data_IF_861976727427
#
_entry.id   IF_861976727427
#
_cell.length_a   1.000
_cell.length_b   1.000
_cell.length_c   1.000
_cell.angle_alpha   90.00
_cell.angle_beta   90.00
_cell.angle_gamma   90.00
#
_symmetry.space_group_name_H-M   'P 1'
#
loop_
_entity.id
_entity.type
_entity.pdbx_description
1 polymer ?
#
# COMPACT_ATOMS: atom_id res chain seq x y z
N UNK A 1 0.49 -0.99 9.09
CA UNK A 1 -0.57 -0.79 8.42
C UNK A 1 -0.39 0.80 7.90
N UNK A 2 0.01 1.02 6.36
CA UNK A 2 -0.02 2.07 5.91
C UNK A 2 -0.16 2.15 4.37
N UNK A 3 -0.03 3.39 4.08
CA UNK A 3 -0.17 3.30 2.20
C UNK A 3 1.41 3.65 1.43
N UNK A 4 0.64 2.94 0.41
CA UNK A 4 2.28 3.25 -0.82
C UNK A 4 2.20 3.85 -1.80
N UNK A 5 2.80 5.20 -1.83
CA UNK A 5 2.88 6.77 -2.33
C UNK A 5 4.13 6.67 -3.61
N UNK A 6 3.73 6.89 -4.80
CA UNK A 6 4.63 7.10 -5.82
C UNK A 6 4.07 7.30 -7.31
N UNK A 7 4.42 6.21 -8.31
CA UNK A 7 3.95 6.92 -9.64
C UNK A 7 4.12 5.71 -10.13
N UNK A 8 3.68 5.91 -11.41
CA UNK A 8 3.95 4.57 -12.32
C UNK A 8 4.26 4.77 -13.58
N UNK A 9 5.81 4.49 -13.82
CA UNK A 9 6.68 5.00 -15.04
C UNK A 9 7.21 3.57 -16.23
N UNK A 10 6.63 3.47 -17.26
CA UNK A 10 7.29 2.46 -18.39
C UNK A 10 6.86 1.17 -17.50
N UNK A 11 5.62 1.12 -16.95
CA UNK A 11 5.13 -0.32 -16.87
C UNK A 11 5.33 -0.77 -15.31
N UNK A 12 6.16 0.00 -14.72
CA UNK A 12 6.64 -0.03 -13.23
C UNK A 12 6.16 0.64 -11.96
N UNK A 13 5.60 0.30 -11.16
CA UNK A 13 5.39 1.05 -10.22
C UNK A 13 6.56 1.44 -9.54
N UNK A 14 6.72 2.46 -8.82
CA UNK A 14 8.13 3.20 -8.10
C UNK A 14 7.10 3.93 -7.29
N UNK A 15 7.47 3.10 -5.73
CA UNK A 15 7.59 3.22 -4.84
C UNK A 15 8.14 4.08 -4.18
N UNK A 16 8.36 4.86 -3.99
CA UNK A 16 8.57 6.55 -3.30
C UNK A 16 8.71 7.39 -1.98
N UNK A 17 7.34 6.67 -1.19
CA UNK A 17 7.42 6.80 -0.09
C UNK A 17 6.57 5.69 0.66
N UNK A 18 6.65 5.61 1.27
CA UNK A 18 5.41 4.89 2.51
C UNK A 18 4.67 5.68 3.82
N UNK A 19 3.47 5.40 3.70
CA UNK A 19 3.20 6.04 5.48
C UNK A 19 2.77 4.84 6.59
N UNK A 20 3.46 5.39 7.55
CA UNK A 20 3.47 4.48 8.76
C UNK A 20 1.83 4.33 9.60
N UNK A 21 1.59 3.23 10.52
CA UNK A 21 0.87 4.03 11.36
C UNK A 21 0.38 4.83 12.29
N UNK A 22 -0.24 5.70 12.41
CA UNK A 22 -0.43 7.46 12.57
C UNK A 22 -0.98 6.90 14.28
N UNK A 23 -0.85 7.82 14.93
CA UNK A 23 -1.30 7.93 16.15
C UNK A 23 -2.92 7.62 16.49
N UNK A 24 -4.01 7.74 15.25
CA UNK A 24 -4.99 7.53 15.66
C UNK A 24 -5.76 6.38 15.33
N UNK A 25 -4.77 5.40 14.48
CA UNK A 25 -4.43 3.97 14.50
C UNK A 25 -4.96 3.33 15.75
N UNK A 26 -5.76 2.22 16.21
CA UNK A 26 -6.02 1.29 16.72
C UNK A 26 -5.03 -0.05 16.84
N UNK A 27 -4.26 -0.52 17.23
CA UNK A 27 -3.25 -1.16 16.73
C UNK A 27 -3.06 -2.31 18.22
N UNK A 28 -3.34 -3.35 17.73
CA UNK A 28 -2.75 -4.64 18.62
C UNK A 28 -1.84 -5.71 17.88
N UNK A 29 -1.18 -6.53 18.55
CA UNK A 29 -0.46 -7.97 17.49
C UNK A 29 -1.39 -8.85 16.06
N UNK A 30 -2.32 -8.55 16.25
CA UNK A 30 -3.12 -9.05 15.27
C UNK A 30 -4.06 -7.91 14.16
N UNK A 31 -3.99 -7.11 14.47
CA UNK A 31 -5.44 -6.23 14.17
C UNK A 31 -4.64 -4.77 13.94
N UNK A 32 -4.74 -4.24 12.87
CA UNK A 32 -4.65 -2.60 12.77
C UNK A 32 -6.42 -2.14 12.26
N UNK A 33 -6.52 -1.67 12.99
CA UNK A 33 -7.45 -0.52 12.55
C UNK A 33 -7.85 1.28 12.54
N UNK A 34 -8.38 1.35 10.99
CA UNK A 34 -7.83 2.91 10.76
C UNK A 34 -9.27 3.48 11.11
N UNK A 35 -9.00 4.31 11.55
CA UNK A 35 -9.77 5.40 12.43
C UNK A 35 -10.58 6.50 11.13
N UNK A 36 -11.56 7.23 11.57
CA UNK A 36 -11.29 8.21 10.46
C UNK A 36 -10.51 9.10 10.79
N UNK A 37 -10.14 9.71 11.74
CA UNK A 37 -8.65 10.54 12.47
C UNK A 37 -7.69 9.72 11.55
N UNK A 38 -7.52 8.90 11.54
CA UNK A 38 -6.56 8.53 10.82
C UNK A 38 -5.88 8.90 9.23
N UNK A 39 -7.62 8.18 8.48
CA UNK A 39 -7.87 8.05 7.26
C UNK A 39 -7.75 9.66 6.91
N UNK A 40 -8.43 10.53 7.45
CA UNK A 40 -8.39 12.32 7.35
C UNK A 40 -6.72 12.86 7.39
N UNK A 41 -5.96 12.22 8.45
CA UNK A 41 -4.35 12.39 8.63
C UNK A 41 -3.78 12.06 7.28
N UNK A 42 -3.65 10.52 6.74
CA UNK A 42 -2.95 10.66 5.81
C UNK A 42 -3.44 10.52 4.67
N UNK A 43 -4.55 11.26 3.90
CA UNK A 43 -5.51 12.40 3.37
C UNK A 43 -4.33 13.39 3.33
N UNK A 44 -4.30 14.21 4.40
CA UNK A 44 -3.63 15.37 4.08
C UNK A 44 -2.24 14.85 3.87
N UNK A 45 -1.33 13.90 4.36
CA UNK A 45 -0.17 13.75 4.53
C UNK A 45 -0.28 13.35 2.49
N UNK A 46 -0.90 12.58 2.14
CA UNK A 46 -0.80 12.47 0.31
C UNK A 46 -1.28 13.54 -0.11
N UNK A 47 -1.80 14.46 0.12
CA UNK A 47 -1.49 16.12 -0.98
C UNK A 47 -0.39 16.72 -0.58
N UNK A 48 0.37 16.97 0.88
CA UNK A 48 1.42 17.24 0.78
C UNK A 48 2.17 16.79 0.13
N UNK A 49 2.66 15.13 0.26
CA UNK A 49 3.39 14.67 -0.94
C UNK A 49 3.21 14.90 -2.14
N UNK A 50 2.17 14.92 -2.75
CA UNK A 50 2.02 15.00 -3.81
C UNK A 50 2.39 16.73 -4.00
N UNK A 51 2.25 17.82 -3.40
CA UNK A 51 2.51 19.18 -3.95
C UNK A 51 3.75 18.95 -3.91
N UNK A 52 4.62 18.12 -2.72
CA UNK A 52 5.96 18.74 -3.42
C UNK A 52 6.50 17.95 -3.99
N UNK A 53 6.36 16.76 -4.51
CA UNK A 53 6.60 15.88 -5.52
C UNK A 53 6.25 16.66 -7.10
N UNK A 54 5.85 17.88 -7.19
CA UNK A 54 5.20 18.79 -8.53
C UNK A 54 4.12 17.92 -8.76
N UNK A 55 3.24 17.17 -8.13
CA UNK A 55 2.14 16.78 -8.47
C UNK A 55 2.27 15.12 -9.17
N UNK A 56 3.14 14.84 -8.72
CA UNK A 56 4.13 13.45 -9.47
C UNK A 56 3.53 12.25 -8.91
N UNK A 57 3.91 12.21 -7.30
CA UNK A 57 3.30 11.23 -6.49
C UNK A 57 2.45 10.82 -5.69
N UNK A 58 1.49 9.93 -6.06
CA UNK A 58 0.14 9.69 -5.83
C UNK A 58 0.11 8.24 -5.12
N UNK A 59 -1.40 8.23 -4.86
CA UNK A 59 -1.60 7.14 -3.83
C UNK A 59 -1.58 5.85 -4.70
N UNK A 60 -0.97 4.66 -4.33
CA UNK A 60 -0.44 3.70 -5.22
C UNK A 60 -1.30 2.42 -4.47
N UNK A 61 -1.64 2.24 -3.46
CA UNK A 61 -2.31 0.72 -2.65
C UNK A 61 -1.66 0.76 -1.24
N UNK A 62 -1.35 -0.16 -0.17
CA UNK A 62 -1.36 -0.68 0.76
C UNK A 62 -0.23 -1.62 1.14
N UNK A 63 0.04 -1.20 2.36
CA UNK A 63 1.04 -2.11 3.33
C UNK A 63 0.37 -2.65 4.55
N UNK A 64 0.66 -3.54 4.77
CA UNK A 64 1.20 -3.86 6.19
C UNK A 64 1.49 -5.13 6.55
N UNK A 65 1.76 -5.94 7.72
CA UNK A 65 2.36 -7.01 8.71
C UNK A 65 1.55 -8.29 8.20
N UNK A 66 2.01 -9.13 8.35
CA UNK A 66 1.77 -10.34 9.26
C UNK A 66 2.44 -10.85 10.03
N UNK A 67 1.90 -11.94 10.88
CA UNK A 67 2.73 -12.32 12.14
C UNK A 67 2.97 -14.07 11.22
N UNK A 68 3.40 -14.05 10.28
CA UNK A 68 3.38 -15.56 9.08
C UNK A 68 4.74 -15.04 8.38
N UNK A 69 5.68 -16.37 8.38
CA UNK A 69 6.65 -16.15 7.40
C UNK A 69 6.35 -16.56 6.14
N UNK A 70 5.21 -16.90 5.41
CA UNK A 70 4.47 -16.56 3.86
C UNK A 70 3.18 -16.18 4.23
N UNK A 71 3.12 -14.75 3.94
CA UNK A 71 1.76 -14.00 5.04
C UNK A 71 0.92 -13.89 3.39
N UNK A 72 0.06 -14.29 3.71
CA UNK A 72 -1.05 -14.28 2.89
C UNK A 72 -2.48 -13.11 2.96
N UNK A 73 -3.37 -13.04 2.22
CA UNK A 73 -4.32 -12.06 2.84
C UNK A 73 -4.96 -12.62 3.30
N UNK A 74 -5.69 -12.33 4.47
CA UNK A 74 -6.87 -13.12 5.55
C UNK A 74 -8.44 -12.39 5.07
N UNK A 75 -9.57 -13.20 5.65
CA UNK A 75 -10.48 -13.09 4.66
C UNK A 75 -11.30 -11.47 5.38
N UNK A 76 -10.44 -10.78 6.23
CA UNK A 76 -10.43 -9.39 6.45
C UNK A 76 -10.00 -8.40 6.17
N UNK A 77 -8.55 -8.83 5.09
CA UNK A 77 -7.84 -7.87 4.41
C UNK A 77 -8.61 -8.20 2.76
N UNK A 78 -9.52 -8.62 2.29
CA UNK A 78 -10.37 -9.15 0.60
C UNK A 78 -10.93 -8.18 1.59
N UNK A 79 -12.08 -8.22 2.49
CA UNK A 79 -13.06 -7.02 2.83
C UNK A 79 -12.68 -6.04 2.85
N UNK A 80 -12.09 -5.88 3.56
CA UNK A 80 -11.34 -4.42 3.79
C UNK A 80 -10.78 -3.39 2.32
N UNK A 81 -10.43 -4.43 1.67
CA UNK A 81 -9.78 -3.83 0.03
C UNK A 81 -11.34 -4.14 -0.70
N UNK A 82 -12.08 -5.25 -0.31
CA UNK A 82 -13.65 -4.45 -1.65
C UNK A 82 -14.08 -2.86 -0.73
N UNK A 83 -13.98 -2.41 0.14
CA UNK A 83 -14.56 -1.01 0.87
C UNK A 83 -13.70 0.30 0.30
N UNK A 84 -12.43 -0.17 -0.36
CA UNK A 84 -11.44 0.87 -0.70
C UNK A 84 -12.71 1.55 -1.79
N UNK A 85 -11.90 3.20 -1.38
CA UNK A 85 -12.22 3.85 -2.85
C UNK A 85 -12.02 3.18 -3.86
N UNK A 86 -12.55 3.33 -5.06
CA UNK A 86 -12.58 3.02 -6.70
C UNK A 86 -11.73 3.99 -7.06
N UNK A 87 -11.43 5.02 -6.40
CA UNK A 87 -10.67 6.35 -6.87
C UNK A 87 -9.07 6.23 -6.56
N UNK A 88 -8.26 5.08 -7.38
CA UNK A 88 -6.67 5.70 -7.06
C UNK A 88 -6.78 6.98 -8.24
N UNK A 89 -5.89 7.39 -8.58
CA UNK A 89 -5.27 9.05 -8.81
C UNK A 89 -5.32 7.81 -10.49
N UNK A 90 -4.27 7.17 -10.82
CA UNK A 90 -3.94 6.79 -11.86
C UNK A 90 -5.34 5.66 -12.49
N UNK A 91 -5.96 5.23 -12.07
CA UNK A 91 -6.88 4.17 -12.59
C UNK A 91 -7.74 3.63 -11.14
N UNK A 92 -9.43 3.66 -11.03
CA UNK A 92 -10.32 3.58 -10.23
C UNK A 92 -10.18 2.15 -9.74
N UNK A 93 -9.83 1.66 -10.69
CA UNK A 93 -9.45 -0.27 -10.62
C UNK A 93 -7.83 -0.67 -10.06
N UNK A 94 -7.47 -0.10 -10.29
CA UNK A 94 -5.88 -0.59 -9.99
C UNK A 94 -5.48 -0.11 -8.48
N UNK A 95 -5.09 -0.99 -7.62
CA UNK A 95 -4.14 -1.39 -6.24
C UNK A 95 -3.16 -2.12 -6.47
N UNK A 96 -2.43 -1.36 -5.91
CA UNK A 96 -0.89 -2.26 -5.27
C UNK A 96 -1.25 -2.74 -3.46
N UNK A 97 -0.85 -4.06 -3.60
CA UNK A 97 -0.76 -4.38 -2.11
C UNK A 97 0.04 -5.58 -1.59
N UNK A 98 0.95 -5.56 -0.77
CA UNK A 98 1.88 -5.22 -0.20
C UNK A 98 1.88 -5.79 0.76
N UNK A 99 2.05 -7.15 1.54
CA UNK A 99 2.05 -7.93 2.84
C UNK A 99 3.47 -8.34 3.54
N UNK A 100 3.56 -7.60 4.09
CA UNK A 100 5.41 -8.12 4.65
C UNK A 100 5.44 -9.32 5.49
N UNK A 101 6.28 -10.22 5.15
CA UNK A 101 6.41 -11.47 5.95
C UNK A 101 7.27 -10.98 7.09
N UNK A 102 7.10 -11.93 8.48
CA UNK A 102 7.74 -11.46 9.63
C UNK A 102 8.90 -11.74 10.20
N UNK A 103 9.47 -12.25 8.74
CA UNK A 103 11.29 -12.88 8.57
C UNK A 103 11.80 -12.72 7.76
N UNK A 104 11.48 -12.88 6.39
CA UNK A 104 12.55 -12.98 5.28
C UNK A 104 11.41 -11.73 4.27
N UNK A 105 11.16 -10.46 3.46
CA UNK A 105 11.08 -9.96 2.21
C UNK A 105 10.65 -10.54 0.98
N UNK A 106 11.91 -11.90 0.75
CA UNK A 106 11.56 -12.59 -0.51
C UNK A 106 10.08 -13.54 -0.34
N UNK A 107 9.43 -13.48 0.84
CA UNK A 107 8.24 -14.11 1.06
C UNK A 107 7.30 -13.13 1.09
N UNK A 108 7.53 -12.11 1.59
CA UNK A 108 6.09 -11.03 1.19
C UNK A 108 5.47 -11.45 -0.31
N UNK A 109 3.75 -10.93 0.29
CA UNK A 109 2.78 -11.40 -0.77
C UNK A 109 2.32 -10.01 -1.57
N UNK A 110 3.11 -9.90 -2.83
CA UNK A 110 2.86 -8.52 -3.49
C UNK A 110 2.11 -9.05 -4.66
N UNK A 111 1.13 -8.40 -4.71
CA UNK A 111 0.30 -8.15 -6.24
C UNK A 111 -0.66 -7.02 -6.19
N UNK A 112 -0.46 -6.98 -7.71
CA UNK A 112 -1.62 -5.68 -7.75
C UNK A 112 -2.88 -6.45 -8.04
N UNK A 113 -4.00 -5.27 -7.68
CA UNK A 113 -5.29 -5.97 -8.34
C UNK A 113 -5.71 -5.18 -9.50
N UNK A 114 -6.02 -5.60 -10.82
CA UNK A 114 -6.82 -4.72 -11.54
C UNK A 114 -8.27 -5.16 -12.04
N UNK A 115 -8.99 -4.35 -11.63
CA UNK A 115 -10.63 -4.62 -11.82
C UNK A 115 -11.03 -6.38 -11.41
N UNK A 116 -10.99 -6.43 -9.80
CA UNK A 116 -10.59 -7.66 -9.04
C UNK A 116 -10.20 -8.58 -9.12
N UNK A 117 -9.02 -8.47 -9.94
CA UNK A 117 -8.31 -9.65 -10.22
C UNK A 117 -7.17 -9.52 -10.09
N UNK A 118 -6.46 -10.58 -8.90
CA UNK A 118 -4.76 -10.13 -8.75
C UNK A 118 -4.07 -10.49 -9.61
N UNK A 119 -3.09 -10.06 -9.92
CA UNK A 119 -1.41 -10.62 -10.49
C UNK A 119 -0.32 -10.23 -9.32
N UNK A 120 0.60 -11.34 -9.39
CA UNK A 120 1.65 -11.49 -8.42
C UNK A 120 2.53 -10.77 -8.94
N UNK A 121 3.17 -10.10 -8.21
CA UNK A 121 4.55 -8.45 -8.91
C UNK A 121 5.79 -9.56 -8.56
N UNK A 122 6.98 -9.19 -9.02
CA UNK A 122 8.23 -8.74 -8.50
C UNK A 122 8.97 -7.73 -8.20
N UNK A 123 9.20 -7.96 -7.14
CA UNK A 123 10.15 -6.60 -6.24
C UNK A 123 11.32 -6.72 -7.21
N UNK A 124 11.72 -5.53 -7.93
CA UNK A 124 13.07 -5.32 -8.67
C UNK A 124 13.70 -4.08 -7.55
N UNK A 125 15.04 -4.29 -7.43
CA UNK A 125 15.58 -3.21 -7.20
C UNK A 125 16.30 -2.02 -8.24
N UNK A 126 16.68 -1.18 -7.44
CA UNK A 126 17.05 -0.39 -8.87
C UNK A 126 18.44 0.11 -8.33
N UNK A 127 19.23 -1.02 -9.31
CA UNK A 127 20.53 -0.80 -8.94
C UNK A 127 21.50 0.51 -9.44
N UNK A 128 20.91 1.28 -10.06
CA UNK A 128 21.05 2.83 -10.37
C UNK A 128 21.39 3.84 -9.28
N UNK A 129 20.68 3.47 -7.96
CA UNK A 129 20.45 4.16 -7.08
C UNK A 129 21.44 3.46 -5.82
N UNK A 130 22.70 2.76 -6.78
CA UNK A 130 23.72 2.06 -5.46
C UNK A 130 25.07 2.98 -5.20
#
# INVERSE_FOLDING_TARGET
MGLLVGLVWENAFWVKAITTPTPFDELSRFLCIRTQKSADYNFNLLKKLNKQSNHQWHYLGEWHTHPEIYPKPSKTDLNSWNELPKNTYYDRNIHLFWICSSEVHSNDWLNIRINNVFFKLVLENDESSQ
#
